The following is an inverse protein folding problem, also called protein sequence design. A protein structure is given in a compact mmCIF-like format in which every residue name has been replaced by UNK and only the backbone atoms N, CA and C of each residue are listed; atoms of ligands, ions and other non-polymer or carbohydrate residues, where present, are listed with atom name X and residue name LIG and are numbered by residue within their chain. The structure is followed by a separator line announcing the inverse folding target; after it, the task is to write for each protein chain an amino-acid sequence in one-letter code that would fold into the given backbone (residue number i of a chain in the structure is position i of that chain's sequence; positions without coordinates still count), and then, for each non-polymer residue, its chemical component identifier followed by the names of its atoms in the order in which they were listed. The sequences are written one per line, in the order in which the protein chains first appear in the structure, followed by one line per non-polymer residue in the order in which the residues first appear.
data_IF_505200448544
#
_entry.id   IF_505200448544
#
_cell.length_a   1.000
_cell.length_b   1.000
_cell.length_c   1.000
_cell.angle_alpha   90.00
_cell.angle_beta   90.00
_cell.angle_gamma   90.00
#
_symmetry.space_group_name_H-M   'P 1'
#
loop_
_entity.id
_entity.type
_entity.pdbx_description
1 polymer ?
2 water ?
#
# COMPACT_ATOMS: atom_id res chain seq x y z
N UNK A 1 22.33 0.87 10.17
CA UNK A 1 21.08 0.30 10.75
C UNK A 1 19.97 0.19 9.73
N UNK A 2 20.22 -0.57 8.66
CA UNK A 2 19.26 -0.79 7.57
C UNK A 2 17.79 -0.55 7.93
N UNK A 3 17.35 -1.08 9.07
CA UNK A 3 15.95 -0.91 9.48
C UNK A 3 15.62 0.52 9.94
N UNK A 4 16.50 1.11 10.75
CA UNK A 4 16.29 2.46 11.27
C UNK A 4 16.26 3.55 10.19
N UNK A 5 16.90 3.27 9.05
CA UNK A 5 16.94 4.20 7.92
C UNK A 5 15.66 4.01 7.10
N UNK A 6 15.27 2.74 6.93
CA UNK A 6 14.07 2.37 6.21
C UNK A 6 12.93 3.21 6.78
N UNK A 7 12.95 3.39 8.10
CA UNK A 7 11.97 4.17 8.84
C UNK A 7 11.89 5.58 8.30
N UNK A 8 13.05 6.19 8.14
CA UNK A 8 13.14 7.53 7.61
C UNK A 8 12.54 7.53 6.21
N UNK A 9 12.79 6.45 5.45
CA UNK A 9 12.29 6.33 4.09
C UNK A 9 10.78 6.27 4.09
N UNK A 10 10.24 5.66 5.14
CA UNK A 10 8.81 5.55 5.29
C UNK A 10 8.25 6.90 5.72
N UNK A 11 8.88 7.51 6.72
CA UNK A 11 8.43 8.80 7.22
C UNK A 11 8.42 9.85 6.13
N UNK A 12 9.47 9.86 5.30
CA UNK A 12 9.55 10.81 4.21
C UNK A 12 8.34 10.63 3.28
N UNK A 13 7.99 9.40 2.96
CA UNK A 13 6.84 9.11 2.10
C UNK A 13 5.53 9.56 2.76
N UNK A 14 5.42 9.36 4.07
CA UNK A 14 4.23 9.76 4.80
C UNK A 14 4.05 11.24 4.63
N UNK A 15 5.16 11.98 4.71
CA UNK A 15 5.12 13.42 4.57
C UNK A 15 4.59 13.83 3.21
N UNK A 16 5.24 13.38 2.16
CA UNK A 16 4.81 13.73 0.82
C UNK A 16 3.38 13.36 0.54
N UNK A 17 2.95 12.26 1.13
CA UNK A 17 1.59 11.76 0.99
C UNK A 17 0.60 12.81 1.56
N UNK A 18 0.92 13.33 2.74
CA UNK A 18 0.08 14.32 3.42
C UNK A 18 0.13 15.69 2.75
N UNK A 19 1.34 16.15 2.45
CA UNK A 19 1.51 17.46 1.84
C UNK A 19 0.87 17.56 0.48
N UNK A 20 0.84 16.47 -0.29
CA UNK A 20 0.22 16.54 -1.60
C UNK A 20 -1.22 16.11 -1.55
N UNK A 21 -1.72 15.95 -0.33
CA UNK A 21 -3.11 15.58 -0.15
C UNK A 21 -3.49 14.18 -0.57
N UNK A 22 -2.51 13.41 -0.99
CA UNK A 22 -2.75 12.04 -1.41
C UNK A 22 -3.39 11.21 -0.29
N UNK A 23 -3.14 11.59 0.96
CA UNK A 23 -3.72 10.86 2.09
C UNK A 23 -4.32 11.83 3.11
N UNK A 24 -5.51 11.51 3.62
CA UNK A 24 -6.18 12.36 4.60
C UNK A 24 -6.69 11.63 5.83
N UNK A 25 -6.81 12.34 6.94
CA UNK A 25 -7.27 11.74 8.16
C UNK A 25 -6.29 10.61 8.45
N UNK A 26 -6.80 9.43 8.75
CA UNK A 26 -5.95 8.28 9.05
C UNK A 26 -6.12 7.23 7.97
N UNK A 27 -6.73 7.64 6.87
CA UNK A 27 -7.00 6.76 5.75
C UNK A 27 -5.77 6.54 4.89
N UNK A 28 -4.92 5.62 5.32
CA UNK A 28 -3.71 5.34 4.56
C UNK A 28 -2.64 4.70 5.43
N UNK A 29 -2.03 3.64 4.91
CA UNK A 29 -1.00 2.94 5.65
C UNK A 29 0.11 2.56 4.73
N UNK A 30 1.25 2.22 5.32
CA UNK A 30 2.42 1.84 4.57
C UNK A 30 2.97 0.60 5.22
N UNK A 31 3.64 -0.26 4.45
CA UNK A 31 4.23 -1.47 5.01
C UNK A 31 5.47 -1.89 4.20
N UNK A 32 6.56 -2.14 4.91
CA UNK A 32 7.79 -2.56 4.25
C UNK A 32 8.27 -3.86 4.88
N UNK A 33 8.70 -4.77 4.02
CA UNK A 33 9.17 -6.06 4.47
C UNK A 33 10.68 -6.04 4.64
N UNK A 34 11.14 -6.28 5.86
CA UNK A 34 12.57 -6.30 6.15
C UNK A 34 13.12 -7.67 5.76
N UNK A 35 14.28 -7.67 5.11
CA UNK A 35 14.94 -8.90 4.67
C UNK A 35 15.68 -9.65 5.78
N UNK A 36 16.70 -9.01 6.33
CA UNK A 36 17.51 -9.59 7.40
C UNK A 36 16.67 -9.64 8.68
N UNK A 37 17.25 -9.16 9.77
CA UNK A 37 16.59 -9.13 11.07
C UNK A 37 17.06 -7.90 11.81
N UNK A 38 16.18 -7.31 12.62
CA UNK A 38 16.44 -6.11 13.43
C UNK A 38 17.62 -6.21 14.40
N UNK A 39 18.62 -5.33 14.26
CA UNK A 39 19.78 -5.34 15.14
C UNK A 39 19.35 -4.98 16.56
N UNK A 40 18.67 -3.84 16.71
CA UNK A 40 18.20 -3.44 18.02
C UNK A 40 17.05 -4.34 18.41
N UNK A 41 17.35 -5.63 18.58
CA UNK A 41 16.32 -6.59 18.94
C UNK A 41 15.75 -6.21 20.30
N UNK A 42 14.44 -5.94 20.32
CA UNK A 42 13.80 -5.54 21.56
C UNK A 42 12.30 -5.88 21.60
N UNK A 43 11.96 -7.11 21.98
CA UNK A 43 10.56 -7.50 22.04
C UNK A 43 9.86 -6.77 23.18
N UNK A 44 8.91 -5.91 22.83
CA UNK A 44 8.18 -5.13 23.80
C UNK A 44 6.81 -5.74 24.03
N UNK A 45 6.27 -6.37 23.00
CA UNK A 45 4.96 -6.97 23.14
C UNK A 45 4.68 -8.14 22.20
N UNK A 46 3.77 -8.99 22.64
CA UNK A 46 3.33 -10.16 21.90
C UNK A 46 1.83 -10.02 21.65
N UNK A 47 1.41 -10.33 20.44
CA UNK A 47 0.01 -10.19 20.14
C UNK A 47 -0.53 -11.33 19.28
N UNK A 48 -1.85 -11.44 19.28
CA UNK A 48 -2.55 -12.47 18.53
C UNK A 48 -3.01 -12.01 17.16
N UNK A 49 -2.56 -12.72 16.12
CA UNK A 49 -2.95 -12.39 14.76
C UNK A 49 -4.46 -12.23 14.67
N UNK A 50 -5.19 -12.92 15.54
CA UNK A 50 -6.64 -12.87 15.52
C UNK A 50 -7.11 -13.92 14.54
N UNK A 51 -6.13 -14.56 13.91
CA UNK A 51 -6.35 -15.61 12.93
C UNK A 51 -5.09 -16.48 12.86
N UNK A 52 -5.15 -17.62 12.18
CA UNK A 52 -3.97 -18.47 12.11
C UNK A 52 -3.06 -18.25 10.93
N UNK A 53 -1.91 -17.65 11.21
CA UNK A 53 -0.92 -17.37 10.18
C UNK A 53 -0.10 -18.61 9.90
N UNK A 54 -0.05 -18.99 8.63
CA UNK A 54 0.71 -20.17 8.20
C UNK A 54 1.70 -19.84 7.09
N UNK A 55 2.10 -18.58 6.99
CA UNK A 55 3.05 -18.20 5.96
C UNK A 55 4.44 -18.19 6.55
N UNK A 56 5.49 -17.97 5.72
CA UNK A 56 6.87 -17.95 6.23
C UNK A 56 7.11 -16.94 7.35
N UNK A 57 8.32 -16.92 7.88
CA UNK A 57 8.67 -15.99 8.93
C UNK A 57 9.20 -14.72 8.28
N UNK A 58 8.93 -13.57 8.90
CA UNK A 58 9.40 -12.28 8.37
C UNK A 58 9.34 -11.16 9.38
N UNK A 59 9.97 -10.04 9.02
CA UNK A 59 9.97 -8.84 9.84
C UNK A 59 9.41 -7.74 8.96
N UNK A 60 8.35 -7.10 9.40
CA UNK A 60 7.81 -6.02 8.59
C UNK A 60 7.42 -4.79 9.40
N UNK A 61 7.67 -3.65 8.78
CA UNK A 61 7.38 -2.33 9.34
C UNK A 61 6.05 -1.92 8.75
N UNK A 62 5.11 -1.56 9.61
CA UNK A 62 3.81 -1.14 9.12
C UNK A 62 3.27 -0.05 10.03
N UNK A 63 2.56 0.88 9.45
CA UNK A 63 1.98 1.97 10.21
C UNK A 63 1.08 1.35 11.26
N UNK A 64 0.99 1.99 12.41
CA UNK A 64 0.16 1.52 13.51
C UNK A 64 -1.29 1.92 13.30
N UNK A 65 -2.15 1.50 14.21
CA UNK A 65 -3.57 1.80 14.09
C UNK A 65 -3.86 3.24 14.51
N UNK A 66 -4.71 3.90 13.72
CA UNK A 66 -5.09 5.29 13.97
C UNK A 66 -4.06 6.28 13.47
N UNK A 67 -3.01 5.73 12.86
CA UNK A 67 -1.91 6.54 12.35
C UNK A 67 -2.32 7.38 11.14
N UNK A 68 -1.86 8.62 11.17
CA UNK A 68 -2.12 9.60 10.13
C UNK A 68 -0.78 10.03 9.57
N UNK A 69 -0.68 10.00 8.25
CA UNK A 69 0.54 10.34 7.57
C UNK A 69 1.11 11.69 7.98
N UNK A 70 0.24 12.65 8.28
CA UNK A 70 0.70 13.99 8.64
C UNK A 70 1.35 13.95 9.99
N UNK A 71 1.35 12.75 10.56
CA UNK A 71 1.94 12.51 11.88
C UNK A 71 3.06 11.49 11.87
N UNK A 72 2.88 10.37 11.15
CA UNK A 72 3.93 9.37 11.14
C UNK A 72 5.21 9.89 10.51
N UNK A 73 5.12 10.98 9.77
CA UNK A 73 6.33 11.51 9.15
C UNK A 73 7.12 12.25 10.21
N UNK A 74 6.45 12.58 11.31
CA UNK A 74 7.10 13.28 12.40
C UNK A 74 7.43 12.40 13.59
N UNK A 75 6.49 11.52 13.93
CA UNK A 75 6.62 10.63 15.07
C UNK A 75 6.80 9.18 14.62
N UNK A 76 8.03 8.66 14.72
CA UNK A 76 8.31 7.29 14.30
C UNK A 76 7.76 6.26 15.29
N UNK A 77 7.08 6.75 16.33
CA UNK A 77 6.50 5.83 17.30
C UNK A 77 5.21 5.35 16.67
N UNK A 78 4.82 5.99 15.58
CA UNK A 78 3.60 5.64 14.85
C UNK A 78 3.90 4.56 13.82
N UNK A 79 5.10 4.01 13.84
CA UNK A 79 5.48 2.95 12.89
C UNK A 79 5.84 1.68 13.68
N UNK A 80 5.26 0.56 13.27
CA UNK A 80 5.51 -0.71 13.96
C UNK A 80 6.48 -1.63 13.25
N UNK A 81 7.43 -2.16 14.03
CA UNK A 81 8.39 -3.13 13.53
C UNK A 81 7.85 -4.41 14.10
N UNK A 82 7.61 -5.39 13.25
CA UNK A 82 7.06 -6.63 13.73
C UNK A 82 7.78 -7.84 13.24
N UNK A 83 7.72 -8.90 14.04
CA UNK A 83 8.31 -10.16 13.65
C UNK A 83 7.11 -11.08 13.44
N UNK A 84 6.94 -11.54 12.21
CA UNK A 84 5.83 -12.39 11.85
C UNK A 84 6.22 -13.87 11.92
N UNK A 85 5.68 -14.51 12.96
CA UNK A 85 5.91 -15.92 13.21
C UNK A 85 4.65 -16.70 12.99
N UNK A 86 4.76 -17.79 12.23
CA UNK A 86 3.60 -18.63 11.97
C UNK A 86 2.85 -18.84 13.27
N UNK A 87 1.68 -19.45 13.18
CA UNK A 87 0.93 -19.67 14.38
C UNK A 87 -0.06 -18.56 14.52
N UNK A 88 -0.39 -18.22 15.76
CA UNK A 88 -1.37 -17.18 16.02
C UNK A 88 -0.72 -15.98 16.69
N UNK A 89 0.60 -16.00 16.80
CA UNK A 89 1.28 -14.91 17.45
C UNK A 89 2.37 -14.22 16.66
N UNK A 90 2.40 -12.91 16.87
CA UNK A 90 3.38 -12.03 16.25
C UNK A 90 3.82 -11.14 17.40
N UNK A 91 5.05 -10.67 17.33
CA UNK A 91 5.57 -9.82 18.39
C UNK A 91 5.95 -8.40 17.93
N UNK A 92 5.74 -7.44 18.82
CA UNK A 92 6.05 -6.04 18.51
C UNK A 92 7.42 -5.64 19.05
N UNK A 93 8.30 -5.24 18.13
CA UNK A 93 9.66 -4.80 18.47
C UNK A 93 9.67 -3.28 18.68
N UNK A 94 9.06 -2.55 17.75
CA UNK A 94 8.94 -1.10 17.85
C UNK A 94 7.48 -0.69 17.63
N UNK A 95 7.09 0.43 18.22
CA UNK A 95 5.73 0.92 18.09
C UNK A 95 5.11 1.27 19.42
N UNK A 96 3.99 1.99 19.38
CA UNK A 96 3.30 2.38 20.59
C UNK A 96 1.94 1.73 20.70
N UNK A 97 1.43 1.24 19.56
CA UNK A 97 0.15 0.58 19.55
C UNK A 97 0.18 -0.68 18.71
N UNK A 98 -0.99 -1.16 18.31
CA UNK A 98 -1.06 -2.35 17.47
C UNK A 98 -1.01 -1.84 16.06
N UNK A 99 -0.55 -2.67 15.11
CA UNK A 99 -0.51 -2.18 13.74
C UNK A 99 -1.90 -1.73 13.28
N UNK A 100 -1.97 -1.29 12.03
CA UNK A 100 -3.22 -0.85 11.43
C UNK A 100 -4.20 -2.01 11.30
N UNK A 101 -5.48 -1.68 11.28
CA UNK A 101 -6.52 -2.69 11.12
C UNK A 101 -6.26 -3.53 9.85
N UNK A 102 -5.77 -2.90 8.79
CA UNK A 102 -5.54 -3.64 7.55
C UNK A 102 -4.24 -4.42 7.52
N UNK A 103 -3.66 -4.59 8.69
CA UNK A 103 -2.42 -5.33 8.87
C UNK A 103 -2.57 -6.72 8.23
N UNK A 104 -3.67 -7.44 8.54
CA UNK A 104 -3.93 -8.77 8.00
C UNK A 104 -3.80 -8.80 6.48
N UNK A 105 -4.42 -7.81 5.85
CA UNK A 105 -4.39 -7.72 4.39
C UNK A 105 -2.96 -7.64 3.90
N UNK A 106 -2.20 -6.67 4.43
CA UNK A 106 -0.80 -6.49 4.07
C UNK A 106 -0.07 -7.79 4.26
N UNK A 107 -0.40 -8.46 5.36
CA UNK A 107 0.22 -9.72 5.68
C UNK A 107 0.20 -10.63 4.48
N UNK A 108 -1.00 -10.85 3.96
CA UNK A 108 -1.17 -11.72 2.81
C UNK A 108 -0.33 -11.37 1.60
N UNK A 109 -0.35 -10.11 1.19
CA UNK A 109 0.43 -9.72 0.02
C UNK A 109 1.90 -9.96 0.29
N UNK A 110 2.32 -9.63 1.51
CA UNK A 110 3.70 -9.79 1.91
C UNK A 110 4.15 -11.24 1.81
N UNK A 111 3.39 -12.14 2.45
CA UNK A 111 3.74 -13.54 2.41
C UNK A 111 3.96 -13.98 0.96
N UNK A 112 2.94 -13.80 0.13
CA UNK A 112 3.00 -14.19 -1.28
C UNK A 112 4.14 -13.55 -2.03
N UNK A 113 4.41 -12.29 -1.70
CA UNK A 113 5.49 -11.55 -2.35
C UNK A 113 6.85 -12.16 -2.02
N UNK A 114 6.97 -12.59 -0.77
CA UNK A 114 8.21 -13.20 -0.30
C UNK A 114 8.48 -14.43 -1.15
N UNK A 115 7.43 -15.19 -1.45
CA UNK A 115 7.54 -16.39 -2.27
C UNK A 115 7.63 -16.05 -3.76
N UNK A 116 6.64 -15.31 -4.25
CA UNK A 116 6.57 -14.91 -5.64
C UNK A 116 7.65 -13.94 -6.08
N UNK A 117 7.38 -12.67 -5.89
CA UNK A 117 8.32 -11.62 -6.26
C UNK A 117 8.99 -11.11 -5.00
N UNK A 118 10.15 -11.66 -4.65
CA UNK A 118 10.87 -11.24 -3.45
C UNK A 118 11.44 -9.81 -3.58
N UNK A 119 11.55 -9.34 -4.82
CA UNK A 119 12.06 -8.00 -5.10
C UNK A 119 11.14 -6.91 -4.54
N UNK A 120 9.84 -7.11 -4.68
CA UNK A 120 8.85 -6.16 -4.17
C UNK A 120 8.77 -6.26 -2.64
N UNK A 121 9.32 -5.28 -1.93
CA UNK A 121 9.30 -5.27 -0.47
C UNK A 121 8.39 -4.19 0.18
N UNK A 122 7.86 -3.25 -0.63
CA UNK A 122 7.02 -2.18 -0.07
C UNK A 122 5.58 -2.04 -0.59
N UNK A 123 4.67 -1.67 0.33
CA UNK A 123 3.25 -1.47 0.01
C UNK A 123 2.67 -0.15 0.58
N UNK A 124 2.12 0.68 -0.31
CA UNK A 124 1.55 1.95 0.11
C UNK A 124 0.09 1.94 -0.27
N UNK A 125 -0.79 2.14 0.70
CA UNK A 125 -2.23 2.19 0.45
C UNK A 125 -2.79 3.56 0.85
N UNK A 126 -3.42 4.27 -0.09
CA UNK A 126 -3.96 5.59 0.19
C UNK A 126 -5.19 5.85 -0.68
N UNK A 127 -5.85 6.98 -0.46
CA UNK A 127 -7.05 7.35 -1.21
C UNK A 127 -6.89 8.62 -2.02
N UNK A 128 -6.24 8.52 -3.19
CA UNK A 128 -6.05 9.71 -4.01
C UNK A 128 -7.38 10.27 -4.46
N UNK A 129 -7.55 11.58 -4.28
CA UNK A 129 -8.76 12.28 -4.66
C UNK A 129 -9.26 12.01 -6.08
N UNK A 130 -8.39 12.19 -7.06
CA UNK A 130 -8.79 11.98 -8.44
C UNK A 130 -9.09 10.54 -8.79
N UNK A 131 -8.27 9.61 -8.31
CA UNK A 131 -8.50 8.20 -8.58
C UNK A 131 -9.79 7.82 -7.89
N UNK A 132 -10.06 8.49 -6.79
CA UNK A 132 -11.26 8.25 -6.03
C UNK A 132 -12.39 8.75 -6.90
N UNK A 133 -12.35 10.02 -7.24
CA UNK A 133 -13.37 10.63 -8.08
C UNK A 133 -13.67 9.75 -9.27
N UNK A 134 -12.61 9.37 -9.97
CA UNK A 134 -12.72 8.53 -11.16
C UNK A 134 -13.46 7.21 -10.94
N UNK A 135 -13.23 6.57 -9.80
CA UNK A 135 -13.89 5.30 -9.51
C UNK A 135 -15.34 5.49 -9.04
N UNK A 136 -15.83 6.71 -9.14
CA UNK A 136 -17.20 7.00 -8.72
C UNK A 136 -18.09 7.13 -9.94
N UNK A 137 -17.52 6.89 -11.12
CA UNK A 137 -18.24 6.96 -12.39
C UNK A 137 -18.70 5.57 -12.83
N UNK A 138 -19.95 5.46 -13.26
CA UNK A 138 -20.48 4.18 -13.72
C UNK A 138 -19.54 3.54 -14.75
N UNK A 139 -19.31 4.23 -15.86
CA UNK A 139 -18.42 3.71 -16.89
C UNK A 139 -16.96 3.86 -16.50
N UNK A 140 -16.65 3.35 -15.32
CA UNK A 140 -15.31 3.42 -14.79
C UNK A 140 -14.36 2.46 -15.47
N UNK A 141 -14.78 1.21 -15.57
CA UNK A 141 -13.94 0.19 -16.18
C UNK A 141 -13.43 0.54 -17.58
N UNK A 142 -14.30 1.16 -18.37
CA UNK A 142 -13.94 1.50 -19.74
C UNK A 142 -13.04 2.74 -19.92
N UNK A 143 -12.52 3.28 -18.82
CA UNK A 143 -11.66 4.46 -18.90
C UNK A 143 -10.23 4.09 -18.54
N UNK A 144 -10.11 3.19 -17.57
CA UNK A 144 -8.82 2.71 -17.11
C UNK A 144 -7.85 2.50 -18.24
N UNK A 145 -8.33 1.90 -19.34
CA UNK A 145 -7.48 1.64 -20.50
C UNK A 145 -6.87 2.90 -21.09
N UNK A 146 -7.72 3.83 -21.51
CA UNK A 146 -7.22 5.06 -22.08
C UNK A 146 -6.44 5.80 -21.01
N UNK A 147 -6.88 5.66 -19.76
CA UNK A 147 -6.19 6.33 -18.66
C UNK A 147 -4.80 5.74 -18.54
N UNK A 148 -4.69 4.46 -18.85
CA UNK A 148 -3.43 3.75 -18.76
C UNK A 148 -2.41 4.12 -19.82
N UNK A 149 -2.75 5.08 -20.67
CA UNK A 149 -1.81 5.49 -21.70
C UNK A 149 -1.98 6.96 -22.00
N UNK A 150 -2.33 7.72 -20.97
CA UNK A 150 -2.52 9.15 -21.12
C UNK A 150 -1.18 9.83 -21.28
N UNK A 151 -0.14 9.19 -20.76
CA UNK A 151 1.21 9.69 -20.90
C UNK A 151 2.16 8.56 -20.58
N UNK A 152 3.23 8.46 -21.37
CA UNK A 152 4.24 7.41 -21.20
C UNK A 152 4.43 7.02 -19.74
N UNK A 153 4.75 7.99 -18.90
CA UNK A 153 4.96 7.76 -17.48
C UNK A 153 4.23 6.54 -16.88
N UNK A 154 2.99 6.30 -17.27
CA UNK A 154 2.25 5.17 -16.72
C UNK A 154 2.79 3.83 -17.21
N UNK A 155 2.81 3.69 -18.53
CA UNK A 155 3.28 2.49 -19.23
C UNK A 155 4.54 1.93 -18.57
N UNK A 156 5.53 2.80 -18.41
CA UNK A 156 6.81 2.45 -17.79
C UNK A 156 6.63 1.84 -16.41
N UNK A 157 5.98 2.56 -15.51
CA UNK A 157 5.79 2.05 -14.17
C UNK A 157 4.77 0.92 -14.12
N UNK A 158 3.94 0.81 -15.16
CA UNK A 158 2.94 -0.25 -15.21
C UNK A 158 2.94 -0.87 -16.57
N UNK A 159 4.00 -1.64 -16.87
CA UNK A 159 4.14 -2.31 -18.15
C UNK A 159 2.94 -3.23 -18.38
N UNK A 160 2.56 -3.97 -17.35
CA UNK A 160 1.40 -4.86 -17.47
C UNK A 160 0.08 -4.10 -17.29
N UNK A 161 0.11 -3.04 -16.47
CA UNK A 161 -1.09 -2.27 -16.23
C UNK A 161 -1.59 -2.54 -14.83
N UNK A 162 -2.86 -2.25 -14.59
CA UNK A 162 -3.45 -2.43 -13.26
C UNK A 162 -4.74 -3.24 -13.26
N UNK A 163 -5.15 -3.64 -12.05
CA UNK A 163 -6.37 -4.42 -11.90
C UNK A 163 -7.20 -3.89 -10.73
N UNK A 164 -8.52 -4.00 -10.86
CA UNK A 164 -9.42 -3.54 -9.81
C UNK A 164 -9.77 -4.73 -8.94
N UNK A 165 -10.18 -4.47 -7.71
CA UNK A 165 -10.53 -5.54 -6.79
C UNK A 165 -11.83 -5.23 -6.04
N UNK A 166 -12.83 -6.10 -6.20
CA UNK A 166 -14.12 -5.94 -5.54
C UNK A 166 -13.88 -5.90 -4.03
N UNK A 167 -14.05 -4.71 -3.45
CA UNK A 167 -13.85 -4.50 -2.03
C UNK A 167 -15.02 -5.05 -1.23
N UNK A 168 -14.74 -5.98 -0.32
CA UNK A 168 -15.79 -6.58 0.50
C UNK A 168 -15.58 -6.32 1.99
N UNK A 169 -14.50 -6.88 2.54
CA UNK A 169 -14.18 -6.73 3.95
C UNK A 169 -12.89 -5.92 4.16
N UNK A 170 -12.96 -4.89 5.05
CA UNK A 170 -11.86 -4.00 5.40
C UNK A 170 -10.69 -4.71 6.13
N UNK A 171 -9.50 -4.65 5.55
CA UNK A 171 -8.33 -5.28 6.15
C UNK A 171 -8.49 -6.74 6.55
N UNK A 172 -9.10 -7.52 5.66
CA UNK A 172 -9.33 -8.94 5.88
C UNK A 172 -8.29 -9.74 5.14
N UNK A 173 -8.14 -11.00 5.51
CA UNK A 173 -7.19 -11.85 4.85
C UNK A 173 -7.61 -11.99 3.40
N UNK A 174 -8.92 -12.09 3.21
CA UNK A 174 -9.54 -12.23 1.90
C UNK A 174 -9.09 -11.13 0.95
N UNK A 175 -9.26 -9.90 1.43
CA UNK A 175 -8.88 -8.74 0.65
C UNK A 175 -7.47 -8.99 0.10
N UNK A 176 -6.59 -9.43 0.99
CA UNK A 176 -5.22 -9.70 0.58
C UNK A 176 -5.14 -10.78 -0.48
N UNK A 177 -5.66 -11.96 -0.15
CA UNK A 177 -5.66 -13.09 -1.07
C UNK A 177 -6.17 -12.60 -2.43
N UNK A 178 -7.36 -12.00 -2.42
CA UNK A 178 -7.93 -11.45 -3.65
C UNK A 178 -6.89 -10.58 -4.36
N UNK A 179 -6.45 -9.56 -3.66
CA UNK A 179 -5.46 -8.61 -4.15
C UNK A 179 -4.26 -9.26 -4.81
N UNK A 180 -3.67 -10.22 -4.11
CA UNK A 180 -2.50 -10.91 -4.64
C UNK A 180 -2.77 -11.52 -6.01
N UNK A 181 -3.95 -12.10 -6.17
CA UNK A 181 -4.32 -12.73 -7.45
C UNK A 181 -4.31 -11.74 -8.60
N UNK A 182 -4.97 -10.59 -8.41
CA UNK A 182 -5.05 -9.56 -9.42
C UNK A 182 -3.66 -8.92 -9.53
N UNK A 183 -2.96 -8.89 -8.39
CA UNK A 183 -1.64 -8.31 -8.31
C UNK A 183 -0.57 -9.25 -8.87
N UNK A 184 -0.96 -10.11 -9.81
CA UNK A 184 -0.02 -11.07 -10.39
C UNK A 184 1.06 -10.34 -11.18
N UNK A 185 2.26 -10.27 -10.59
CA UNK A 185 3.38 -9.60 -11.23
C UNK A 185 3.10 -8.15 -11.59
N UNK A 186 1.95 -7.64 -11.17
CA UNK A 186 1.56 -6.26 -11.43
C UNK A 186 2.06 -5.35 -10.30
N UNK A 187 2.19 -4.06 -10.58
CA UNK A 187 2.66 -3.16 -9.55
C UNK A 187 1.66 -2.22 -8.90
N UNK A 188 0.37 -2.53 -9.02
CA UNK A 188 -0.67 -1.71 -8.42
C UNK A 188 -2.06 -2.32 -8.55
N UNK A 189 -2.84 -2.23 -7.47
CA UNK A 189 -4.20 -2.74 -7.47
C UNK A 189 -5.13 -1.66 -6.95
N UNK A 190 -6.23 -1.43 -7.66
CA UNK A 190 -7.20 -0.43 -7.25
C UNK A 190 -8.33 -1.10 -6.52
N UNK A 191 -8.47 -0.83 -5.22
CA UNK A 191 -9.58 -1.41 -4.47
C UNK A 191 -10.75 -0.54 -4.83
N UNK A 192 -11.55 -1.00 -5.78
CA UNK A 192 -12.69 -0.25 -6.24
C UNK A 192 -13.45 0.41 -5.10
N UNK A 193 -13.51 1.74 -5.16
CA UNK A 193 -14.21 2.56 -4.17
C UNK A 193 -13.38 2.84 -2.91
N UNK A 194 -12.23 2.19 -2.77
CA UNK A 194 -11.39 2.37 -1.59
C UNK A 194 -9.94 2.67 -1.91
N UNK A 195 -9.72 3.60 -2.81
CA UNK A 195 -8.35 3.97 -3.14
C UNK A 195 -7.50 2.94 -3.85
N UNK A 196 -6.21 3.01 -3.57
CA UNK A 196 -5.29 2.13 -4.24
C UNK A 196 -4.18 1.64 -3.35
N UNK A 197 -3.52 0.59 -3.81
CA UNK A 197 -2.40 -0.04 -3.13
C UNK A 197 -1.28 -0.17 -4.14
N UNK A 198 -0.09 0.31 -3.80
CA UNK A 198 1.03 0.24 -4.71
C UNK A 198 2.21 -0.50 -4.13
N UNK A 199 2.94 -1.21 -5.00
CA UNK A 199 4.08 -2.00 -4.56
C UNK A 199 5.35 -1.49 -5.23
N UNK A 200 6.51 -1.92 -4.73
CA UNK A 200 7.76 -1.49 -5.33
C UNK A 200 8.99 -2.01 -4.63
N UNK A 201 10.14 -1.89 -5.29
CA UNK A 201 11.39 -2.34 -4.72
C UNK A 201 11.56 -1.72 -3.31
N UNK A 202 11.05 -0.51 -3.12
CA UNK A 202 11.12 0.19 -1.82
C UNK A 202 9.95 1.17 -1.71
N UNK A 203 9.65 1.60 -0.49
CA UNK A 203 8.53 2.50 -0.27
C UNK A 203 8.51 3.66 -1.25
N UNK A 204 9.66 4.31 -1.43
CA UNK A 204 9.77 5.44 -2.36
C UNK A 204 9.25 5.09 -3.75
N UNK A 205 9.50 3.87 -4.20
CA UNK A 205 9.05 3.45 -5.53
C UNK A 205 7.52 3.24 -5.52
N UNK A 206 7.00 2.69 -4.42
CA UNK A 206 5.56 2.49 -4.31
C UNK A 206 4.92 3.87 -4.40
N UNK A 207 5.40 4.81 -3.59
CA UNK A 207 4.88 6.17 -3.59
C UNK A 207 4.90 6.77 -4.99
N UNK A 208 5.98 6.52 -5.71
CA UNK A 208 6.11 7.02 -7.07
C UNK A 208 4.99 6.55 -7.99
N UNK A 209 4.50 5.34 -7.77
CA UNK A 209 3.43 4.83 -8.61
C UNK A 209 2.08 5.43 -8.24
N UNK A 210 1.90 5.78 -6.96
CA UNK A 210 0.67 6.42 -6.54
C UNK A 210 0.60 7.73 -7.28
N UNK A 211 1.63 8.57 -7.08
CA UNK A 211 1.71 9.87 -7.73
C UNK A 211 1.32 9.76 -9.19
N UNK A 212 2.06 8.96 -9.93
CA UNK A 212 1.81 8.74 -11.35
C UNK A 212 0.37 8.33 -11.64
N UNK A 213 -0.14 7.32 -10.95
CA UNK A 213 -1.52 6.92 -11.18
C UNK A 213 -2.43 8.12 -11.00
N UNK A 214 -2.20 8.86 -9.92
CA UNK A 214 -3.00 10.05 -9.64
C UNK A 214 -2.95 11.03 -10.79
N UNK A 215 -1.74 11.34 -11.23
CA UNK A 215 -1.56 12.30 -12.30
C UNK A 215 -2.37 11.87 -13.50
N UNK A 216 -2.28 10.60 -13.87
CA UNK A 216 -3.02 10.11 -15.02
C UNK A 216 -4.50 10.26 -14.81
N UNK A 217 -4.95 9.96 -13.60
CA UNK A 217 -6.36 10.07 -13.29
C UNK A 217 -6.75 11.52 -13.44
N UNK A 218 -5.94 12.39 -12.87
CA UNK A 218 -6.19 13.81 -12.91
C UNK A 218 -6.25 14.36 -14.32
N UNK A 219 -5.33 13.91 -15.17
CA UNK A 219 -5.30 14.35 -16.56
C UNK A 219 -6.56 13.85 -17.27
N UNK A 220 -6.92 12.60 -17.04
CA UNK A 220 -8.10 12.02 -17.66
C UNK A 220 -9.31 12.87 -17.33
N UNK A 221 -9.50 13.09 -16.03
CA UNK A 221 -10.62 13.86 -15.54
C UNK A 221 -10.69 15.27 -16.09
N UNK A 222 -9.57 15.93 -16.29
CA UNK A 222 -9.66 17.27 -16.82
C UNK A 222 -10.03 17.22 -18.29
N UNK A 223 -9.52 16.22 -19.00
CA UNK A 223 -9.82 16.10 -20.40
C UNK A 223 -11.30 15.89 -20.58
N UNK A 224 -11.89 15.05 -19.74
CA UNK A 224 -13.33 14.79 -19.82
C UNK A 224 -14.10 16.05 -19.47
N UNK A 225 -13.49 16.88 -18.64
CA UNK A 225 -14.09 18.13 -18.20
C UNK A 225 -14.18 19.17 -19.31
N UNK A 226 -13.78 18.76 -20.52
CA UNK A 226 -13.84 19.64 -21.68
C UNK A 226 -14.49 18.87 -22.81
N UNK A 227 -14.94 17.65 -22.48
CA UNK A 227 -15.59 16.76 -23.44
C UNK A 227 -14.73 16.43 -24.65
N UNK A 228 -13.64 15.67 -24.45
CA UNK A 228 -12.75 15.32 -25.58
C UNK A 228 -11.93 14.03 -25.43
N UNK A 229 -12.56 12.86 -25.53
CA UNK A 229 -11.82 11.59 -25.42
C UNK A 229 -12.73 10.36 -25.33
N UNK A 230 -12.25 9.19 -25.80
CA UNK A 230 -12.95 7.90 -25.82
C UNK A 230 -13.61 7.44 -24.50
N UNK A 231 -14.88 7.81 -24.32
CA UNK A 231 -15.65 7.44 -23.12
C UNK A 231 -16.05 5.96 -23.21
N UNK A 232 -16.77 5.63 -24.28
CA UNK A 232 -17.18 4.26 -24.49
C UNK A 232 -16.24 3.56 -25.45
#
# INVERSE_FOLDING_TARGET
GHMRETIREIQKVAYWLAIKGLSEANAGNISVRLDERPEGYEVKSVNEYGFDYDGPEMYLLITATGSRMREVYEDDSKICLLHVLPGKHYEILHGNGKPTSEFPTHLMIHAKFKEMNPEKKAIVHTHPLNLLTLMNLEEFQELLPKMMKIHPEVLIFFPQGISVVEFEKPGSVELGLKTVEKSEGKDAVLWDKHGVVAFGKDVAEAYDRVEILEKAAEILLRVLSLGRNPTGVPEGWL
#
